data_IF_331835437770
#
_entry.id   IF_331835437770
#
_cell.length_a   1.000
_cell.length_b   1.000
_cell.length_c   1.000
_cell.angle_alpha   90.00
_cell.angle_beta   90.00
_cell.angle_gamma   90.00
#
_symmetry.space_group_name_H-M   'P 1'
#
loop_
_entity.id
_entity.type
_entity.pdbx_description
1 polymer ?
#
# COMPACT_ATOMS: atom_id res chain seq x y z
N UNK A 1 1.61 -3.28 30.72
CA UNK A 1 0.60 -3.31 30.14
C UNK A 1 1.79 -2.82 28.81
N UNK A 2 2.05 -4.80 28.13
CA UNK A 2 2.90 -4.32 27.44
C UNK A 2 2.07 -4.25 25.97
N UNK A 3 1.99 -3.03 25.33
CA UNK A 3 1.12 -2.77 23.54
C UNK A 3 2.24 -3.16 22.59
N UNK A 4 1.80 -4.62 22.52
CA UNK A 4 2.62 -5.29 21.42
C UNK A 4 1.95 -4.55 20.18
N UNK A 5 2.53 -3.51 19.71
CA UNK A 5 2.20 -3.07 18.49
C UNK A 5 2.42 -4.14 17.54
N UNK A 6 2.01 -4.91 17.00
CA UNK A 6 2.11 -6.13 16.07
C UNK A 6 3.22 -5.35 14.79
N UNK A 7 4.02 -5.85 14.32
CA UNK A 7 4.61 -4.90 13.49
C UNK A 7 3.92 -4.99 11.87
N UNK A 8 4.20 -3.75 11.69
CA UNK A 8 3.35 -3.37 10.36
C UNK A 8 4.72 -3.56 9.45
N UNK A 9 4.37 -4.78 8.30
CA UNK A 9 5.16 -5.32 7.29
C UNK A 9 5.42 -4.37 5.98
N UNK A 10 5.96 -4.06 5.15
CA UNK A 10 5.61 -3.65 4.11
C UNK A 10 7.12 -4.07 3.04
N UNK A 11 6.22 -5.40 2.42
CA UNK A 11 6.84 -6.14 1.13
C UNK A 11 6.87 -5.14 -0.21
N UNK A 12 8.58 -5.00 -0.67
CA UNK A 12 8.62 -4.93 -2.31
C UNK A 12 8.94 -5.88 -2.84
N UNK A 13 7.94 -6.22 -3.75
CA UNK A 13 8.15 -7.11 -4.81
C UNK A 13 8.47 -6.61 -6.44
N UNK A 14 9.03 -7.12 -6.96
CA UNK A 14 9.71 -7.08 -8.47
C UNK A 14 8.33 -6.70 -9.54
N UNK A 15 8.27 -5.24 -10.01
CA UNK A 15 7.38 -4.97 -10.76
C UNK A 15 5.83 -5.23 -9.84
N UNK A 16 5.65 -5.21 -8.93
CA UNK A 16 4.44 -5.10 -7.93
C UNK A 16 4.58 -4.16 -7.19
N UNK A 17 3.33 -3.99 -6.68
CA UNK A 17 2.76 -2.95 -5.93
C UNK A 17 3.30 -2.78 -4.05
N UNK A 18 3.25 -1.92 -3.34
CA UNK A 18 4.12 -1.96 -1.97
C UNK A 18 2.74 -3.13 -1.30
N UNK A 19 3.09 -4.13 -0.85
CA UNK A 19 2.11 -5.08 -0.09
C UNK A 19 2.52 -4.32 1.28
N UNK A 20 1.45 -3.82 1.65
CA UNK A 20 1.32 -3.42 3.42
C UNK A 20 0.76 -4.91 4.31
N UNK A 21 0.94 -4.75 5.29
CA UNK A 21 0.37 -5.75 5.92
C UNK A 21 0.53 -5.75 7.72
N UNK A 22 -0.63 -5.47 8.21
CA UNK A 22 -0.37 -5.13 9.86
C UNK A 22 -1.40 -4.20 9.61
N UNK A 23 -2.17 -3.75 10.93
CA UNK A 23 -2.88 -2.44 11.55
C UNK A 23 -1.93 -1.25 11.45
N UNK A 24 -2.00 -0.87 10.34
CA UNK A 24 -1.96 0.73 9.90
C UNK A 24 -2.71 1.72 9.59
N UNK A 25 -2.99 3.08 9.76
CA UNK A 25 -3.47 4.55 9.55
C UNK A 25 -3.34 4.76 8.03
N UNK A 26 -3.88 4.86 7.44
CA UNK A 26 -3.81 5.87 6.32
C UNK A 26 -4.60 7.11 6.19
N UNK A 27 -3.31 8.17 6.10
CA UNK A 27 -3.56 9.30 6.27
C UNK A 27 -4.09 9.81 5.00
N UNK A 28 -5.49 10.43 4.70
CA UNK A 28 -5.01 10.69 2.98
C UNK A 28 -5.26 12.93 3.27
N UNK A 29 -4.87 13.40 2.14
CA UNK A 29 -4.80 14.68 2.32
C UNK A 29 -5.65 15.44 2.65
N UNK A 30 -6.78 14.97 2.64
CA UNK A 30 -8.00 15.90 2.87
C UNK A 30 -8.22 15.80 4.68
N UNK A 31 -7.47 14.91 5.34
CA UNK A 31 -7.24 14.57 6.67
C UNK A 31 -8.83 13.57 6.93
N UNK A 32 -8.90 12.22 6.05
CA UNK A 32 -9.47 11.57 6.52
C UNK A 32 -8.54 10.54 6.37
N UNK A 33 -8.96 9.69 8.11
CA UNK A 33 -8.11 8.41 8.34
C UNK A 33 -8.81 7.42 8.21
N UNK A 34 -8.22 6.50 7.68
CA UNK A 34 -8.59 4.90 7.46
C UNK A 34 -7.63 3.92 8.04
N UNK A 35 -8.05 2.76 9.05
CA UNK A 35 -7.50 1.99 9.70
C UNK A 35 -7.54 0.73 8.39
N UNK A 36 -6.81 0.31 7.97
CA UNK A 36 -6.99 -0.71 7.05
C UNK A 36 -5.58 -1.91 7.91
N UNK A 37 -6.17 -3.35 7.70
CA UNK A 37 -4.83 -4.39 7.96
C UNK A 37 -4.30 -4.56 7.38
N UNK A 38 -4.51 -4.63 5.72
CA UNK A 38 -3.49 -4.95 4.63
C UNK A 38 -4.05 -4.01 3.35
N UNK A 39 -2.90 -3.64 2.75
CA UNK A 39 -3.29 -3.03 1.82
C UNK A 39 -2.25 -3.42 0.47
N UNK A 40 -2.82 -3.15 -1.03
CA UNK A 40 -1.40 -2.88 -1.92
C UNK A 40 -1.79 -1.47 -2.63
N UNK A 41 -0.46 -0.75 -2.18
CA UNK A 41 -0.50 0.57 -2.86
C UNK A 41 0.43 0.61 -3.68
N UNK A 42 0.22 1.43 -5.02
CA UNK A 42 0.92 1.63 -6.19
C UNK A 42 1.87 2.11 -5.82
N UNK A 43 2.48 1.65 -6.85
CA UNK A 43 4.56 1.86 -6.76
C UNK A 43 4.65 2.14 -8.35
N UNK A 44 4.00 1.93 -9.39
CA UNK A 44 4.25 2.48 -10.58
C UNK A 44 4.14 3.52 -10.87
N UNK A 45 3.06 4.29 -10.34
CA UNK A 45 2.65 5.94 -10.50
C UNK A 45 1.41 5.59 -11.70
N UNK A 46 1.21 4.48 -12.45
CA UNK A 46 0.35 4.32 -13.30
C UNK A 46 -1.59 4.11 -13.06
N UNK A 47 -1.64 4.14 -11.41
CA UNK A 47 -3.08 3.51 -11.21
C UNK A 47 -3.94 4.75 -10.86
N UNK A 48 -5.39 4.60 -11.49
CA UNK A 48 -6.03 5.75 -11.38
C UNK A 48 -6.93 5.59 -10.34
N UNK A 49 -6.39 4.68 -8.81
CA UNK A 49 -7.42 4.66 -7.92
C UNK A 49 -5.80 4.74 -6.63
N UNK A 50 -5.26 5.83 -6.83
CA UNK A 50 -4.12 6.13 -5.56
C UNK A 50 -4.91 6.74 -4.71
N UNK A 51 -3.97 6.07 -3.45
CA UNK A 51 -2.93 5.32 -3.47
C UNK A 51 -3.13 4.05 -3.47
N UNK A 52 -4.12 3.45 -4.09
CA UNK A 52 -4.12 1.59 -4.26
C UNK A 52 -3.28 1.56 -5.54
N UNK A 53 -3.01 0.10 -5.32
CA UNK A 53 -3.05 -0.39 -6.86
C UNK A 53 -4.32 -1.41 -7.24
N UNK A 54 -4.74 -0.54 -9.05
CA UNK A 54 -5.43 -1.17 -9.52
C UNK A 54 -5.20 -2.38 -10.85
N UNK A 55 -4.03 -2.63 -10.49
CA UNK A 55 -3.52 -3.65 -11.78
C UNK A 55 -2.69 -3.17 -12.78
N UNK A 56 -2.77 -1.84 -12.96
CA UNK A 56 -1.86 -1.05 -14.11
C UNK A 56 -0.43 -1.19 -14.43
N UNK A 57 0.25 -1.60 -13.02
CA UNK A 57 1.35 -2.03 -13.42
C UNK A 57 1.71 -3.17 -14.05
N UNK A 58 1.05 -3.90 -13.87
CA UNK A 58 0.75 -5.24 -14.84
C UNK A 58 1.00 -4.72 -16.93
N UNK A 59 -0.03 -3.95 -16.74
CA UNK A 59 -0.47 -3.13 -18.12
C UNK A 59 0.63 -2.68 -19.16
N UNK A 60 1.44 -1.89 -17.91
CA UNK A 60 3.01 -0.52 -18.25
C UNK A 60 3.80 -1.26 -18.23
N UNK A 61 4.27 -2.58 -17.89
CA UNK A 61 5.72 -3.36 -17.46
C UNK A 61 6.41 -2.52 -16.70
N UNK A 62 6.37 -2.61 -15.68
CA UNK A 62 6.74 -1.86 -14.40
C UNK A 62 7.73 -2.87 -14.12
N UNK A 63 8.58 -2.52 -14.16
CA UNK A 63 9.45 -3.82 -13.85
C UNK A 63 10.62 -3.29 -12.50
N UNK A 64 10.54 -2.18 -12.01
CA UNK A 64 11.19 -1.71 -10.91
C UNK A 64 11.58 -2.30 -9.66
#
# INVERSE_FOLDING_TARGET
MSETKQPVTLKVLKGAPYLVKGPFTLIHTDGREETLESAHLCRCGGSSNKPFCDGTHGKIGFEK
#
